data_IF_479583784015
#
_entry.id   IF_479583784015
#
_cell.length_a   1.000
_cell.length_b   1.000
_cell.length_c   1.000
_cell.angle_alpha   90.00
_cell.angle_beta   90.00
_cell.angle_gamma   90.00
#
_symmetry.space_group_name_H-M   'P 1'
#
loop_
_entity.id
_entity.type
_entity.pdbx_description
1 polymer ?
#
# COMPACT_ATOMS: atom_id res chain seq x y z
N UNK A 1 6.13 -18.37 3.97
CA UNK A 1 5.77 -18.04 2.75
C UNK A 1 4.87 -16.89 2.44
N UNK A 2 5.55 -16.07 1.52
CA UNK A 2 5.75 -14.64 1.59
C UNK A 2 4.02 -14.38 0.63
N UNK A 3 3.37 -13.49 0.84
CA UNK A 3 2.03 -13.35 0.50
C UNK A 3 2.14 -12.41 -0.63
N UNK A 4 3.17 -12.48 -1.38
CA UNK A 4 3.19 -11.92 -2.41
C UNK A 4 2.48 -11.60 -3.53
N UNK A 5 1.27 -12.68 -3.47
CA UNK A 5 -0.29 -13.01 -4.28
C UNK A 5 -1.04 -12.03 -4.64
N UNK A 6 -0.99 -11.13 -3.44
CA UNK A 6 -2.08 -9.76 -3.25
C UNK A 6 -1.10 -8.59 -3.73
N UNK A 7 -0.51 -8.37 -3.87
CA UNK A 7 0.50 -7.17 -4.45
C UNK A 7 -0.53 -6.77 -5.95
N UNK A 8 -0.98 -5.87 -6.29
CA UNK A 8 -1.57 -5.47 -7.12
C UNK A 8 -0.20 -4.95 -8.22
N UNK A 9 -0.74 -5.36 -9.62
CA UNK A 9 0.47 -4.82 -10.34
C UNK A 9 -0.40 -2.74 -10.81
N UNK A 10 0.57 -1.79 -10.79
CA UNK A 10 0.07 -0.55 -10.64
C UNK A 10 0.19 0.15 -12.60
N UNK A 11 0.82 -0.77 -13.29
CA UNK A 11 0.32 -0.50 -14.42
C UNK A 11 -0.43 0.41 -15.63
N UNK A 12 -1.88 -0.46 -14.78
CA UNK A 12 -3.13 -0.30 -15.22
C UNK A 12 -3.32 0.80 -14.85
N UNK A 13 -3.44 1.00 -13.59
CA UNK A 13 -4.18 1.30 -12.49
C UNK A 13 -4.55 2.72 -13.05
N UNK A 14 -5.61 3.06 -12.78
CA UNK A 14 -5.67 5.42 -13.47
C UNK A 14 -6.06 5.74 -12.34
N UNK A 15 -6.34 5.08 -11.11
CA UNK A 15 -7.11 5.81 -10.10
C UNK A 15 -7.13 4.98 -9.00
N UNK A 16 -7.24 6.40 -7.83
CA UNK A 16 -6.95 5.11 -6.25
C UNK A 16 -8.24 4.65 -6.18
N UNK A 17 -8.04 3.83 -5.50
CA UNK A 17 -8.96 2.52 -4.67
C UNK A 17 -10.11 3.22 -4.00
N UNK A 18 -9.52 4.30 -3.59
CA UNK A 18 -10.20 4.80 -2.02
C UNK A 18 -10.91 6.22 -2.70
N UNK A 19 -10.45 6.89 -3.26
CA UNK A 19 -10.92 8.08 -3.30
C UNK A 19 -11.06 8.65 -4.59
N UNK A 20 -11.06 7.59 -5.89
CA UNK A 20 -11.02 7.51 -6.98
C UNK A 20 -10.53 8.90 -7.73
N UNK A 21 -9.54 9.39 -7.14
CA UNK A 21 -9.30 10.56 -7.96
C UNK A 21 -8.12 9.52 -9.16
N UNK A 22 -7.47 10.22 -10.10
CA UNK A 22 -6.98 10.09 -11.26
C UNK A 22 -5.69 9.97 -10.67
N UNK A 23 -4.63 8.98 -11.25
CA UNK A 23 -3.06 8.90 -11.23
C UNK A 23 -2.90 9.59 -12.64
N UNK A 24 -2.28 10.37 -12.70
CA UNK A 24 -1.32 11.68 -13.59
C UNK A 24 -0.49 12.83 -12.84
N UNK A 25 0.43 12.94 -14.25
CA UNK A 25 1.68 14.03 -14.15
C UNK A 25 1.00 15.20 -14.05
N UNK A 26 -0.08 15.61 -13.91
CA UNK A 26 -0.34 17.24 -13.57
C UNK A 26 -1.14 17.35 -12.42
N UNK A 27 -1.03 16.28 -10.95
CA UNK A 27 -1.28 16.59 -9.86
C UNK A 27 -0.33 15.89 -9.14
N UNK A 28 0.29 16.56 -8.07
CA UNK A 28 1.08 16.32 -7.37
C UNK A 28 0.39 15.20 -6.28
N UNK A 29 -0.70 15.34 -5.01
CA UNK A 29 -1.35 14.48 -4.46
C UNK A 29 -1.79 13.20 -5.12
N UNK A 30 -1.80 13.36 -6.30
CA UNK A 30 -2.08 11.94 -7.11
C UNK A 30 -1.14 11.48 -7.93
N UNK A 31 0.33 11.80 -8.15
CA UNK A 31 0.54 11.32 -9.11
C UNK A 31 1.74 10.07 -8.61
N UNK A 32 1.72 9.67 -7.24
CA UNK A 32 2.49 8.90 -6.85
C UNK A 32 1.61 7.68 -6.26
N UNK A 33 1.42 6.67 -7.10
CA UNK A 33 1.43 5.48 -6.32
C UNK A 33 1.57 4.89 -5.51
N UNK A 34 1.10 4.36 -4.58
CA UNK A 34 1.54 3.66 -2.98
C UNK A 34 1.18 3.00 -3.17
N UNK A 35 1.66 1.32 -2.92
CA UNK A 35 0.84 0.02 -2.19
C UNK A 35 0.72 0.24 -0.56
N UNK A 36 -0.33 -0.59 -0.18
CA UNK A 36 -0.85 -0.90 1.31
C UNK A 36 -0.21 -1.85 1.36
N UNK A 37 0.79 -2.22 2.20
CA UNK A 37 1.71 -3.67 3.02
C UNK A 37 0.62 -4.24 3.39
N UNK A 38 -0.47 -4.30 3.85
CA UNK A 38 -1.35 -5.07 4.74
C UNK A 38 -2.43 -6.05 3.13
N UNK A 39 -2.90 -5.19 2.32
CA UNK A 39 -4.05 -5.39 1.50
C UNK A 39 -3.09 -6.00 -0.18
N UNK A 40 -1.99 -4.99 -0.41
CA UNK A 40 -1.41 -5.29 -1.69
C UNK A 40 -2.13 -4.14 -2.49
N UNK A 41 -2.85 -3.60 -2.30
CA UNK A 41 -3.45 -2.64 -3.11
C UNK A 41 -3.06 -0.97 -3.91
N UNK A 42 -3.37 -0.82 -4.76
CA UNK A 42 -2.52 0.46 -4.64
C UNK A 42 -3.64 1.95 -4.95
N UNK A 43 -2.63 3.09 -4.20
CA UNK A 43 -3.72 4.34 -3.66
C UNK A 43 -2.74 5.09 -3.72
N UNK A 44 -3.10 6.55 -3.93
CA UNK A 44 -2.41 7.92 -3.78
C UNK A 44 -2.08 7.78 -2.55
N UNK A 45 -0.91 8.98 -2.40
CA UNK A 45 0.00 8.83 -1.21
C UNK A 45 -0.87 9.76 -0.22
N UNK A 46 -2.20 10.23 -0.10
CA UNK A 46 -3.46 10.86 0.47
C UNK A 46 -3.93 9.76 1.42
N UNK A 47 -4.40 8.82 0.54
CA UNK A 47 -5.01 7.56 0.92
C UNK A 47 -4.21 6.67 1.64
N UNK A 48 -2.87 6.90 1.44
CA UNK A 48 -1.90 5.49 2.31
C UNK A 48 -0.59 5.96 3.02
N UNK A 49 -1.39 7.30 3.74
CA UNK A 49 0.33 8.23 4.14
C UNK A 49 0.70 7.31 5.68
N UNK A 50 -0.41 6.71 6.36
CA UNK A 50 -0.08 6.02 7.53
C UNK A 50 1.19 4.82 7.67
N UNK A 51 1.95 4.61 8.70
CA UNK A 51 2.90 3.61 8.82
C UNK A 51 2.03 3.21 10.44
N UNK A 52 2.06 1.82 9.69
CA UNK A 52 1.26 1.15 11.49
C UNK A 52 2.18 0.04 11.51
N UNK A 53 2.41 -1.01 12.71
CA UNK A 53 2.32 -2.47 13.20
C UNK A 53 1.87 -3.28 12.52
N UNK A 54 2.27 -4.05 11.29
CA UNK A 54 1.57 -4.83 10.85
C UNK A 54 2.20 -6.34 11.10
N UNK A 55 1.35 -7.35 11.50
CA UNK A 55 1.69 -8.90 11.62
C UNK A 55 2.96 -9.31 10.36
N UNK A 56 4.51 -10.04 10.85
CA UNK A 56 5.15 -9.86 9.46
C UNK A 56 4.38 -10.98 8.74
N UNK A 57 3.66 -11.91 8.75
CA UNK A 57 2.91 -12.70 8.16
C UNK A 57 1.65 -11.75 7.21
N UNK A 58 1.48 -10.90 7.78
CA UNK A 58 0.23 -10.23 6.78
C UNK A 58 0.88 -9.68 5.75
N UNK A 59 1.84 -8.95 6.08
CA UNK A 59 2.63 -7.74 4.99
C UNK A 59 2.64 -8.78 3.78
N UNK A 60 2.43 -7.65 3.22
CA UNK A 60 2.10 -8.35 1.77
C UNK A 60 3.80 -7.21 0.83
N UNK A 61 4.47 -8.21 0.45
CA UNK A 61 5.97 -8.11 -0.13
C UNK A 61 5.70 -7.48 -1.60
N UNK A 62 6.38 -6.79 -2.38
CA UNK A 62 6.57 -6.83 -3.88
C UNK A 62 7.15 -7.89 -4.38
N UNK A 63 7.08 -8.06 -5.36
CA UNK A 63 7.77 -9.91 -6.56
C UNK A 63 9.16 -9.38 -6.28
N UNK A 64 9.70 -7.92 -6.65
CA UNK A 64 11.08 -7.88 -6.52
C UNK A 64 11.64 -6.95 -5.05
N UNK A 65 11.26 -7.33 -3.90
CA UNK A 65 11.81 -6.58 -2.43
C UNK A 65 12.82 -6.90 -2.17
N UNK A 66 14.28 -5.79 -2.00
CA UNK A 66 15.02 -6.37 -2.19
C UNK A 66 15.73 -6.56 -0.82
N UNK A 67 17.38 -7.19 -0.53
CA UNK A 67 17.31 -7.94 0.56
C UNK A 67 17.23 -6.73 2.16
N UNK A 68 17.29 -5.44 1.90
CA UNK A 68 17.06 -4.41 3.06
C UNK A 68 15.14 -4.03 3.32
N UNK A 69 14.39 -5.29 2.99
CA UNK A 69 12.61 -4.97 3.13
C UNK A 69 12.43 -5.65 5.03
N UNK A 70 12.57 -5.06 5.52
CA UNK A 70 12.03 -5.31 7.12
C UNK A 70 10.69 -5.43 7.32
N UNK A 71 9.89 -6.56 7.45
CA UNK A 71 8.41 -6.70 7.83
C UNK A 71 8.10 -6.39 9.18
N UNK A 72 8.52 -6.46 9.95
CA UNK A 72 8.75 -5.76 11.48
C UNK A 72 8.87 -4.51 11.54
N UNK A 73 9.36 -3.84 10.77
CA UNK A 73 9.12 -2.46 10.78
C UNK A 73 7.92 -1.42 10.71
N UNK A 74 7.05 -0.77 11.06
CA UNK A 74 5.91 -0.03 10.66
C UNK A 74 5.73 0.13 8.99
N UNK A 75 4.77 -0.59 8.79
CA UNK A 75 4.35 -0.47 6.90
C UNK A 75 3.42 0.10 7.05
N UNK A 76 3.78 0.72 6.09
CA UNK A 76 2.90 1.84 5.21
C UNK A 76 1.36 1.07 4.82
N UNK A 77 0.25 1.78 4.93
CA UNK A 77 -1.11 1.00 4.82
C UNK A 77 -2.08 2.02 4.22
N UNK A 78 -3.43 1.49 3.40
CA UNK A 78 -4.03 2.13 2.97
C UNK A 78 -5.18 2.95 4.11
N UNK A 79 -5.70 3.88 3.70
CA UNK A 79 -6.27 4.42 5.38
C UNK A 79 -7.75 3.75 5.92
N UNK A 80 -8.44 2.56 4.79
CA UNK A 80 -9.37 1.48 5.00
C UNK A 80 -8.31 0.26 6.06
N UNK A 81 -7.25 0.01 5.64
CA UNK A 81 -6.70 -0.81 6.58
C UNK A 81 -6.24 -0.12 8.37
N UNK A 82 -5.55 0.89 7.80
CA UNK A 82 -5.17 1.66 9.25
C UNK A 82 -6.50 1.59 10.18
N UNK A 83 -8.07 1.84 9.66
CA UNK A 83 -9.23 1.61 10.51
C UNK A 83 -9.30 0.64 10.88
N UNK A 84 -9.37 -0.82 10.24
CA UNK A 84 -9.56 -2.30 10.92
C UNK A 84 -8.29 -2.22 11.94
N UNK A 85 -6.83 -2.06 11.57
CA UNK A 85 -5.83 -2.47 12.65
C UNK A 85 -6.22 -1.56 13.90
N UNK A 86 -6.44 -0.77 13.96
CA UNK A 86 -7.04 0.34 15.18
C UNK A 86 -7.97 -0.44 15.88
N UNK A 87 -8.42 -1.10 15.33
CA UNK A 87 -9.77 -1.81 16.36
C UNK A 87 -9.38 -3.16 16.89
N UNK A 88 -8.50 -3.87 16.67
CA UNK A 88 -8.12 -4.93 17.36
C UNK A 88 -7.28 -4.92 18.48
#
# INVERSE_FOLDING_TARGET
MSNSSKWVLDTNLRECAVCLREFGTNKPAASNKTHCRYCGGVYCRACCYECLSVPAEDVVQAPQEGPGFDPAAPQRVCVRCAEVSLHQ
#
